data_IF_179717341506
#
_entry.id   IF_179717341506
#
_cell.length_a   1.000
_cell.length_b   1.000
_cell.length_c   1.000
_cell.angle_alpha   90.00
_cell.angle_beta   90.00
_cell.angle_gamma   90.00
#
_symmetry.space_group_name_H-M   'P 1'
#
loop_
_entity.id
_entity.type
_entity.pdbx_description
1 polymer ?
#
# COMPACT_ATOMS: atom_id res chain seq x y z
N UNK A 1 19.64 -4.18 -0.62
CA UNK A 1 18.78 -4.40 0.72
C UNK A 1 17.45 -4.62 -0.04
N UNK A 2 16.22 -4.89 0.79
CA UNK A 2 14.70 -5.69 0.11
C UNK A 2 14.11 -4.75 1.40
N UNK A 3 14.03 -3.14 1.07
CA UNK A 3 12.96 -2.09 1.66
C UNK A 3 11.64 -2.84 0.97
N UNK A 4 10.57 -2.24 1.84
CA UNK A 4 9.40 -2.58 1.36
C UNK A 4 8.42 -0.94 2.56
N UNK A 5 7.18 -1.10 1.57
CA UNK A 5 6.42 0.29 1.92
C UNK A 5 6.18 -0.10 3.85
N UNK A 6 5.98 1.02 4.54
CA UNK A 6 6.09 0.74 5.82
C UNK A 6 6.71 0.20 6.85
N UNK A 7 8.41 0.13 6.15
CA UNK A 7 9.17 -0.60 7.08
C UNK A 7 9.74 0.75 7.89
N UNK A 8 10.22 0.15 9.10
CA UNK A 8 10.81 1.24 10.38
C UNK A 8 12.10 0.62 10.29
N UNK A 9 12.44 -1.02 10.78
CA UNK A 9 13.67 -1.45 11.05
C UNK A 9 14.69 -1.38 10.01
N UNK A 10 16.05 -1.17 10.29
CA UNK A 10 17.24 -1.78 9.16
C UNK A 10 17.38 -0.18 7.84
N UNK A 11 16.78 0.98 9.03
CA UNK A 11 17.26 2.17 8.36
C UNK A 11 18.50 2.67 8.21
N UNK A 12 18.59 3.01 9.79
CA UNK A 12 20.18 3.24 10.19
C UNK A 12 19.85 4.64 9.92
N UNK A 13 18.59 5.41 10.69
CA UNK A 13 18.72 6.97 10.60
C UNK A 13 18.30 7.36 11.81
N UNK A 14 19.04 7.95 12.46
CA UNK A 14 18.94 8.61 13.74
C UNK A 14 17.98 10.28 13.45
N UNK A 15 16.91 10.20 14.23
CA UNK A 15 16.02 10.87 13.90
C UNK A 15 15.00 10.83 15.14
N UNK A 16 14.50 12.06 15.62
CA UNK A 16 13.63 12.48 16.36
C UNK A 16 12.45 12.03 17.12
N UNK A 17 12.28 11.54 15.53
CA UNK A 17 10.11 10.34 15.62
C UNK A 17 11.37 9.22 15.08
N UNK A 18 10.37 8.10 14.80
CA UNK A 18 10.38 6.94 14.19
C UNK A 18 9.75 7.73 12.57
N UNK A 19 10.73 6.81 11.64
CA UNK A 19 10.38 7.51 9.91
C UNK A 19 10.06 5.62 9.53
N UNK A 20 9.61 5.98 8.51
CA UNK A 20 8.87 4.53 7.46
C UNK A 20 8.88 4.99 6.00
N UNK A 21 9.71 3.99 5.56
CA UNK A 21 9.92 3.96 3.94
C UNK A 21 8.68 4.08 3.32
N UNK A 22 8.26 5.78 2.87
CA UNK A 22 6.80 5.77 2.68
C UNK A 22 6.93 6.18 0.74
N UNK A 23 8.16 6.22 0.36
CA UNK A 23 8.32 5.25 -1.27
C UNK A 23 9.45 4.82 -1.75
N UNK A 24 9.71 4.44 -2.99
CA UNK A 24 10.87 3.36 -3.62
C UNK A 24 11.01 4.25 -4.90
N UNK A 25 11.71 5.15 -5.28
CA UNK A 25 12.29 6.07 -6.40
C UNK A 25 13.54 5.19 -7.33
N UNK A 26 13.08 3.64 -7.64
CA UNK A 26 14.00 3.04 -8.46
C UNK A 26 14.36 4.03 -9.05
N UNK A 27 14.35 4.34 -9.85
CA UNK A 27 15.47 5.00 -10.88
C UNK A 27 16.55 6.12 -10.37
N UNK A 28 15.98 6.58 -9.18
CA UNK A 28 17.14 7.40 -8.47
C UNK A 28 17.63 6.68 -7.08
N UNK A 29 17.66 5.35 -7.26
CA UNK A 29 18.11 4.46 -6.18
C UNK A 29 17.82 4.80 -4.70
N UNK A 30 16.72 5.34 -4.71
CA UNK A 30 16.42 5.92 -3.90
C UNK A 30 15.21 5.98 -2.68
N UNK A 31 15.31 6.10 -1.24
CA UNK A 31 14.42 5.26 -0.71
C UNK A 31 13.55 7.04 0.43
N UNK A 32 12.25 7.28 -0.06
CA UNK A 32 11.57 8.54 0.28
C UNK A 32 11.10 7.92 2.08
N UNK A 33 11.99 8.68 3.07
CA UNK A 33 11.24 8.36 4.60
C UNK A 33 10.57 9.26 4.99
N UNK A 34 9.56 9.26 5.57
CA UNK A 34 8.64 9.62 6.93
C UNK A 34 8.24 9.53 7.81
N UNK A 35 7.20 10.56 8.41
CA UNK A 35 6.28 9.84 9.94
C UNK A 35 5.08 8.87 9.19
N UNK A 36 4.47 8.09 10.17
CA UNK A 36 3.75 7.32 9.89
C UNK A 36 2.82 7.80 9.34
N UNK A 37 2.16 8.85 9.35
CA UNK A 37 0.98 9.94 8.86
C UNK A 37 1.18 9.20 7.41
N UNK A 38 2.19 9.67 6.40
CA UNK A 38 2.61 9.83 5.43
C UNK A 38 2.13 8.83 4.83
N UNK A 39 2.18 7.49 5.56
CA UNK A 39 2.10 6.11 4.68
C UNK A 39 0.49 5.92 4.27
N UNK A 40 -0.37 6.70 4.69
CA UNK A 40 -1.90 6.62 4.01
C UNK A 40 -1.89 6.66 2.74
N UNK A 41 -2.61 5.95 2.01
CA UNK A 41 -2.99 6.29 0.59
C UNK A 41 -4.46 5.91 0.05
N UNK A 42 -5.07 7.29 -0.16
CA UNK A 42 -7.11 7.02 -1.09
C UNK A 42 -6.92 5.38 -1.55
N UNK A 43 -6.40 5.17 -2.21
CA UNK A 43 -6.67 4.29 -3.52
C UNK A 43 -5.08 3.64 -3.67
N UNK A 44 -5.38 2.35 -4.21
CA UNK A 44 -3.88 1.61 -5.23
C UNK A 44 -4.57 0.81 -6.26
N UNK A 45 -3.62 0.52 -8.01
CA UNK A 45 -4.03 -0.17 -8.83
C UNK A 45 -3.90 -2.12 -8.49
N UNK A 46 -4.53 -3.02 -8.02
CA UNK A 46 -4.61 -4.04 -8.01
C UNK A 46 -4.03 -4.71 -9.76
N UNK A 47 -3.04 -5.49 -9.62
CA UNK A 47 -3.03 -6.66 -10.65
C UNK A 47 -2.68 -7.90 -10.67
N UNK A 48 -3.13 -8.96 -11.56
CA UNK A 48 -3.25 -9.98 -11.32
C UNK A 48 -4.67 -10.60 -10.76
N UNK A 49 -5.77 -9.60 -10.88
CA UNK A 49 -6.93 -10.06 -10.15
C UNK A 49 -7.65 -11.67 -10.40
N UNK A 50 -7.91 -12.44 -9.73
CA UNK A 50 -8.89 -13.55 -9.03
C UNK A 50 -10.19 -13.17 -8.81
N UNK A 51 -11.28 -14.01 -9.35
CA UNK A 51 -12.47 -13.60 -8.92
C UNK A 51 -13.11 -14.96 -8.85
N UNK A 52 -13.64 -15.31 -7.52
CA UNK A 52 -14.08 -16.47 -7.53
C UNK A 52 -15.57 -16.96 -7.72
N UNK A 53 -16.35 -15.44 -8.31
CA UNK A 53 -16.87 -15.99 -9.28
C UNK A 53 -17.00 -16.17 -10.66
N UNK A 54 -15.57 -16.44 -10.80
CA UNK A 54 -15.03 -16.33 -12.09
C UNK A 54 -15.25 -15.56 -13.15
N UNK A 55 -15.96 -14.18 -12.89
CA UNK A 55 -16.29 -13.06 -13.52
C UNK A 55 -15.76 -11.90 -13.30
N UNK A 56 -15.35 -11.29 -13.87
CA UNK A 56 -14.21 -9.56 -13.61
C UNK A 56 -15.18 -8.83 -13.48
N UNK A 57 -14.97 -7.91 -12.96
CA UNK A 57 -15.78 -6.75 -12.90
C UNK A 57 -16.35 -5.82 -14.05
N UNK A 58 -17.01 -5.45 -14.68
CA UNK A 58 -17.53 -4.45 -15.72
C UNK A 58 -18.03 -3.16 -15.01
N UNK A 59 -18.36 -3.01 -13.63
CA UNK A 59 -18.85 -1.48 -13.53
C UNK A 59 -18.33 -1.36 -11.57
N UNK A 60 -18.80 -0.36 -11.32
CA UNK A 60 -17.90 -0.17 -9.72
C UNK A 60 -19.20 -0.76 -8.88
N UNK A 61 -18.27 -1.46 -7.99
CA UNK A 61 -18.69 -2.00 -6.72
C UNK A 61 -19.05 -1.22 -4.91
N UNK A 62 -18.95 -1.40 -4.05
CA UNK A 62 -19.25 -1.15 -2.67
C UNK A 62 -18.47 -2.48 -2.23
N UNK A 63 -17.55 -2.92 -1.68
CA UNK A 63 -16.84 -3.99 -1.08
C UNK A 63 -16.48 -3.54 0.44
N UNK A 64 -16.37 -4.39 1.29
CA UNK A 64 -15.13 -4.42 2.48
C UNK A 64 -13.50 -4.84 1.79
N UNK A 65 -13.01 -3.71 2.16
CA UNK A 65 -11.64 -3.81 1.40
C UNK A 65 -10.84 -4.65 2.96
N UNK A 66 -9.84 -5.64 2.46
CA UNK A 66 -8.88 -5.90 3.19
C UNK A 66 -7.38 -6.20 2.54
N UNK A 67 -6.14 -4.83 2.98
CA UNK A 67 -5.18 -4.88 1.83
C UNK A 67 -4.18 -5.55 2.67
N UNK A 68 -4.48 -5.74 3.72
CA UNK A 68 -3.36 -7.03 4.56
C UNK A 68 -4.15 -8.09 5.77
N UNK A 69 -3.41 -9.06 5.90
CA UNK A 69 -4.39 -10.30 6.45
C UNK A 69 -4.81 -9.93 7.71
N UNK A 70 -3.92 -9.32 8.44
CA UNK A 70 -4.21 -8.71 9.95
C UNK A 70 -4.60 -7.17 10.15
N UNK A 71 -5.15 -6.83 8.94
CA UNK A 71 -5.62 -5.48 8.79
C UNK A 71 -7.23 -5.15 8.90
N UNK A 72 -7.77 -4.24 9.78
CA UNK A 72 -9.47 -4.63 9.48
C UNK A 72 -9.87 -4.22 8.07
N UNK A 73 -11.14 -4.44 7.64
CA UNK A 73 -11.79 -4.26 6.59
C UNK A 73 -12.41 -3.01 6.39
N UNK A 74 -12.34 -1.98 5.39
CA UNK A 74 -12.59 -0.90 5.36
C UNK A 74 -13.72 -0.43 4.14
N UNK A 75 -14.35 0.12 3.75
CA UNK A 75 -15.41 0.28 2.91
C UNK A 75 -15.12 0.95 2.20
N UNK A 76 -15.07 0.76 0.48
CA UNK A 76 -14.37 0.54 -0.21
C UNK A 76 -15.24 0.70 -1.89
N UNK A 77 -14.84 1.26 -2.64
CA UNK A 77 -15.34 1.18 -4.42
C UNK A 77 -14.04 0.38 -4.88
N UNK A 78 -14.46 -1.16 -6.01
CA UNK A 78 -13.74 -1.25 -6.67
C UNK A 78 -14.07 -0.85 -8.23
N UNK A 79 -13.36 -0.40 -8.68
CA UNK A 79 -13.93 -0.02 -10.48
C UNK A 79 -12.78 -0.76 -11.26
N UNK A 80 -13.00 -1.23 -12.74
CA UNK A 80 -12.07 -1.31 -13.67
C UNK A 80 -11.60 -0.68 -14.15
N UNK A 81 -10.20 -0.79 -14.43
CA UNK A 81 -9.19 0.27 -15.12
C UNK A 81 -9.49 0.04 -16.57
#
# INVERSE_FOLDING_TARGET
ANYTIGQRKGLGISAPQPLYVIEKQIVENALVVGPKEALGRREFIARRTTWVSGRKLEEPIRVSCRVRYKAPEVSSTVRPL
#
